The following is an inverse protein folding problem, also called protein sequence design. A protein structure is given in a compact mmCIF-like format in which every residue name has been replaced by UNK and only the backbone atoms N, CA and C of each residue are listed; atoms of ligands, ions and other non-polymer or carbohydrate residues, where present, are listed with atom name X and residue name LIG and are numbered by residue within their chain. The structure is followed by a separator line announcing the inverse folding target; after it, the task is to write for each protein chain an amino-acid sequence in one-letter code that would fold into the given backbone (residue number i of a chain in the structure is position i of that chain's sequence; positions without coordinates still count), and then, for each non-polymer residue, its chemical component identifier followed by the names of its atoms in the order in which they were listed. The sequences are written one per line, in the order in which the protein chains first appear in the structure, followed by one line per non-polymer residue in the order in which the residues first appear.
data_IF_789174498767
#
_entry.id   IF_789174498767
#
_cell.length_a   1.000
_cell.length_b   1.000
_cell.length_c   1.000
_cell.angle_alpha   90.00
_cell.angle_beta   90.00
_cell.angle_gamma   90.00
#
_symmetry.space_group_name_H-M   'P 1'
#
loop_
_entity.id
_entity.type
_entity.pdbx_description
1 polymer ?
#
# COMPACT_ATOMS: atom_id res chain seq x y z
N UNK A 1 -14.60 -14.64 -14.14
CA UNK A 1 -15.61 -14.13 -13.90
C UNK A 1 -16.84 -14.68 -15.25
N UNK A 2 -17.98 -14.62 -14.78
CA UNK A 2 -18.85 -15.18 -15.26
C UNK A 2 -19.30 -13.69 -16.27
N UNK A 3 -19.37 -14.17 -17.22
CA UNK A 3 -19.31 -13.38 -18.74
C UNK A 3 -20.89 -13.70 -19.52
N UNK A 4 -21.56 -12.62 -20.02
CA UNK A 4 -22.93 -12.56 -20.71
C UNK A 4 -22.42 -12.66 -22.07
N UNK A 5 -22.27 -13.93 -22.75
CA UNK A 5 -22.24 -13.62 -24.42
C UNK A 5 -23.01 -12.80 -24.99
N UNK A 6 -23.93 -11.73 -24.91
CA UNK A 6 -23.97 -10.81 -25.48
C UNK A 6 -22.98 -9.79 -25.18
N UNK A 7 -22.18 -9.75 -24.63
CA UNK A 7 -21.34 -8.90 -24.29
C UNK A 7 -19.66 -9.48 -24.59
N UNK A 8 -19.90 -10.52 -25.42
CA UNK A 8 -18.58 -11.53 -26.21
C UNK A 8 -17.48 -10.00 -26.56
N UNK A 9 -17.73 -9.31 -27.86
CA UNK A 9 -17.14 -8.37 -28.24
C UNK A 9 -16.20 -7.50 -27.52
N UNK A 10 -17.17 -7.15 -26.16
CA UNK A 10 -16.20 -6.45 -25.09
C UNK A 10 -15.28 -6.65 -24.88
N UNK A 11 -15.03 -8.06 -24.61
CA UNK A 11 -13.46 -8.99 -24.31
C UNK A 11 -12.93 -9.33 -25.44
N UNK A 12 -13.34 -9.02 -26.84
CA UNK A 12 -11.84 -9.20 -27.71
C UNK A 12 -11.18 -8.22 -28.36
N UNK A 13 -10.20 -8.52 -28.08
CA UNK A 13 -9.26 -7.73 -28.97
C UNK A 13 -9.19 -7.48 -30.31
N UNK A 14 -9.40 -6.56 -31.12
CA UNK A 14 -9.50 -6.44 -32.09
C UNK A 14 -7.89 -5.94 -32.47
N UNK A 15 -7.33 -5.33 -32.17
CA UNK A 15 -5.75 -4.90 -32.41
C UNK A 15 -4.95 -4.74 -30.86
N UNK A 16 -3.84 -4.48 -31.40
CA UNK A 16 -2.74 -4.65 -29.84
C UNK A 16 -3.18 -3.79 -28.50
N UNK A 17 -3.42 -2.59 -29.41
CA UNK A 17 -4.36 -1.50 -27.85
C UNK A 17 -5.21 -1.80 -27.27
N UNK A 18 -6.30 -2.60 -27.71
CA UNK A 18 -7.48 -3.01 -26.93
C UNK A 18 -6.90 -3.98 -25.71
N UNK A 19 -5.58 -4.81 -26.00
CA UNK A 19 -5.41 -5.52 -24.44
C UNK A 19 -5.39 -4.91 -23.57
N UNK A 20 -4.80 -3.57 -23.72
CA UNK A 20 -4.33 -2.83 -22.49
C UNK A 20 -5.26 -2.41 -21.81
N UNK A 21 -6.46 -1.84 -22.55
CA UNK A 21 -7.95 -1.46 -22.18
C UNK A 21 -8.88 -2.55 -21.86
N UNK A 22 -8.67 -3.86 -22.02
CA UNK A 22 -9.22 -4.85 -21.63
C UNK A 22 -8.61 -5.68 -20.17
N UNK A 23 -7.20 -5.44 -20.08
CA UNK A 23 -7.10 -5.38 -19.32
C UNK A 23 -6.68 -4.58 -17.81
N UNK A 24 -7.03 -3.31 -18.33
CA UNK A 24 -7.39 -2.48 -17.57
C UNK A 24 -8.90 -2.55 -16.72
N UNK A 25 -9.71 -2.65 -17.68
CA UNK A 25 -11.12 -2.93 -17.36
C UNK A 25 -11.00 -4.28 -16.28
N UNK A 26 -10.86 -5.33 -17.04
CA UNK A 26 -10.80 -6.76 -16.08
C UNK A 26 -9.79 -6.15 -14.63
N UNK A 27 -8.46 -5.25 -14.32
CA UNK A 27 -8.35 -4.93 -13.51
C UNK A 27 -9.06 -4.26 -12.43
N UNK A 28 -10.13 -3.66 -12.83
CA UNK A 28 -10.82 -2.87 -11.90
C UNK A 28 -11.73 -3.40 -11.24
N UNK A 29 -12.42 -4.53 -12.04
CA UNK A 29 -13.24 -5.67 -11.85
C UNK A 29 -12.56 -6.19 -10.56
N UNK A 30 -11.24 -6.68 -10.83
CA UNK A 30 -10.49 -7.95 -9.29
C UNK A 30 -10.42 -6.73 -8.45
N UNK A 31 -10.35 -5.54 -8.51
CA UNK A 31 -10.13 -4.33 -7.37
C UNK A 31 -11.58 -5.02 -6.93
N UNK A 32 -12.67 -4.30 -7.34
CA UNK A 32 -14.10 -4.45 -6.67
C UNK A 32 -14.24 -5.65 -6.20
N UNK A 33 -14.12 -6.32 -6.84
CA UNK A 33 -14.12 -8.06 -6.36
C UNK A 33 -13.29 -8.26 -4.60
N UNK A 34 -11.99 -8.10 -5.13
CA UNK A 34 -11.12 -7.84 -3.70
C UNK A 34 -11.87 -7.02 -2.58
N UNK A 35 -12.32 -5.83 -3.37
CA UNK A 35 -12.85 -4.75 -2.08
C UNK A 35 -14.53 -5.77 -1.40
N UNK A 36 -15.06 -5.90 -2.65
CA UNK A 36 -16.08 -6.82 -1.95
C UNK A 36 -16.06 -8.51 -0.92
N UNK A 37 -14.75 -8.85 -1.03
CA UNK A 37 -14.66 -10.18 -0.48
C UNK A 37 -13.87 -10.07 1.12
N UNK A 38 -13.54 -8.63 0.63
CA UNK A 38 -12.88 -8.17 2.12
C UNK A 38 -14.18 -7.40 3.11
N UNK A 39 -15.17 -6.97 2.71
CA UNK A 39 -15.94 -6.23 2.81
C UNK A 39 -16.85 -7.39 3.79
N UNK A 40 -17.03 -8.80 2.73
CA UNK A 40 -18.06 -9.63 3.30
C UNK A 40 -17.15 -10.85 4.38
N UNK A 41 -16.04 -10.41 4.62
CA UNK A 41 -14.81 -11.36 5.76
C UNK A 41 -15.14 -10.12 6.82
N UNK A 42 -15.35 -8.55 6.97
CA UNK A 42 -15.78 -7.98 8.04
C UNK A 42 -16.86 -8.19 8.83
N UNK A 43 -17.80 -8.24 7.65
CA UNK A 43 -19.35 -8.73 7.94
C UNK A 43 -19.58 -10.14 9.06
N UNK A 44 -18.70 -10.98 8.44
CA UNK A 44 -18.75 -12.23 8.71
C UNK A 44 -17.60 -12.20 10.20
N UNK A 45 -16.81 -11.16 10.06
CA UNK A 45 -16.07 -11.92 11.98
C UNK A 45 -16.82 -10.43 12.58
N UNK A 46 -17.38 -9.70 11.80
CA UNK A 46 -18.36 -8.36 13.23
C UNK A 46 -19.67 -9.70 13.39
N UNK A 47 -20.51 -10.43 12.45
CA UNK A 47 -21.34 -11.29 13.33
C UNK A 47 -20.80 -12.25 14.51
N UNK A 48 -19.81 -12.58 14.20
CA UNK A 48 -18.93 -14.17 14.95
C UNK A 48 -18.43 -12.88 16.12
N UNK A 49 -18.20 -11.86 16.25
CA UNK A 49 -17.67 -10.93 17.29
C UNK A 49 -19.04 -10.66 17.98
N UNK A 50 -20.33 -9.89 17.12
CA UNK A 50 -21.18 -9.80 17.88
C UNK A 50 -21.98 -11.09 18.86
N UNK A 51 -21.59 -12.15 18.33
CA UNK A 51 -21.96 -13.39 19.67
C UNK A 51 -20.95 -13.37 20.46
N UNK A 52 -20.05 -12.86 20.81
CA UNK A 52 -19.13 -12.75 21.89
C UNK A 52 -19.15 -11.56 22.24
N UNK A 53 -20.32 -11.29 23.15
CA UNK A 53 -20.66 -10.15 24.41
C UNK A 53 -19.55 -8.74 24.49
N UNK A 54 -19.35 -8.50 23.37
CA UNK A 54 -18.51 -7.07 23.60
C UNK A 54 -19.48 -6.51 22.33
N UNK A 55 -20.36 -5.62 22.14
CA UNK A 55 -21.13 -5.08 21.10
C UNK A 55 -19.95 -4.02 20.77
N UNK A 56 -19.64 -3.66 19.51
CA UNK A 56 -18.87 -3.15 19.19
C UNK A 56 -19.77 -1.77 18.61
N UNK A 57 -19.19 -0.38 19.18
CA UNK A 57 -20.43 0.62 19.19
C UNK A 57 -20.58 1.16 18.11
N UNK A 58 -19.35 1.13 16.82
CA UNK A 58 -18.88 1.81 15.40
C UNK A 58 -18.72 0.57 14.79
N UNK A 59 -18.41 0.90 13.04
CA UNK A 59 -17.49 -0.24 12.30
C UNK A 59 -16.35 -0.21 12.71
N UNK A 60 -15.72 0.97 13.02
CA UNK A 60 -14.34 1.03 13.29
C UNK A 60 -14.28 0.34 14.25
N UNK A 61 -14.78 0.47 15.47
CA UNK A 61 -14.35 -0.75 16.89
C UNK A 61 -14.86 -2.39 16.45
N UNK A 62 -15.48 -2.73 15.27
CA UNK A 62 -15.57 -3.88 14.94
C UNK A 62 -14.30 -4.11 14.02
N UNK A 63 -13.63 -3.49 13.59
CA UNK A 63 -12.35 -4.04 12.62
C UNK A 63 -11.43 -3.31 13.13
N UNK A 64 -11.49 -2.62 14.79
CA UNK A 64 -10.14 -2.69 15.78
C UNK A 64 -9.62 -1.46 15.16
N UNK A 65 -10.01 -0.53 14.69
CA UNK A 65 -9.70 0.46 14.05
C UNK A 65 -9.95 1.88 15.33
N UNK A 66 -9.38 2.84 15.54
CA UNK A 66 -9.37 4.02 15.71
C UNK A 66 -8.73 5.00 15.02
N UNK A 67 -9.51 5.85 14.32
CA UNK A 67 -9.46 7.15 13.48
C UNK A 67 -9.67 8.23 13.79
N UNK A 68 -8.66 9.01 14.44
CA UNK A 68 -8.66 10.60 14.97
C UNK A 68 -8.54 11.53 14.33
N UNK A 69 -9.00 13.01 14.03
CA UNK A 69 -8.17 13.99 13.66
C UNK A 69 -6.77 14.21 14.11
N UNK A 70 -5.62 13.94 13.08
CA UNK A 70 -4.50 14.82 13.30
C UNK A 70 -4.29 15.86 13.97
N UNK A 71 -3.54 16.43 15.22
CA UNK A 71 -3.18 17.47 15.54
C UNK A 71 -2.62 18.37 14.62
N UNK A 72 -2.28 19.70 14.99
CA UNK A 72 -1.80 20.73 13.97
C UNK A 72 -0.36 20.79 14.36
N UNK A 73 0.17 19.87 14.98
CA UNK A 73 2.00 19.90 15.08
C UNK A 73 2.05 18.39 13.96
N UNK A 74 1.59 17.57 13.87
CA UNK A 74 1.20 16.56 13.26
C UNK A 74 0.97 17.20 11.72
N UNK A 75 0.00 18.04 11.96
CA UNK A 75 -0.55 18.27 10.47
C UNK A 75 0.85 19.21 9.94
N UNK A 76 1.77 19.89 10.71
CA UNK A 76 2.79 20.95 10.14
C UNK A 76 3.36 19.93 9.24
N UNK A 77 3.81 19.04 10.21
CA UNK A 77 5.41 17.97 9.37
C UNK A 77 4.25 17.01 8.44
N UNK A 78 3.05 16.91 8.36
CA UNK A 78 2.83 16.20 7.09
C UNK A 78 3.20 17.25 6.16
N UNK A 79 2.43 18.65 6.49
CA UNK A 79 2.94 19.62 5.16
C UNK A 79 4.21 19.56 4.89
N UNK A 80 5.02 19.72 5.65
CA UNK A 80 6.23 19.65 5.76
C UNK A 80 7.36 18.82 4.58
N UNK A 81 6.78 17.59 4.81
CA UNK A 81 6.67 16.17 4.51
C UNK A 81 6.58 15.88 2.67
N UNK A 82 5.30 16.63 2.36
CA UNK A 82 4.58 16.82 1.22
C UNK A 82 5.26 17.67 0.26
N UNK A 83 6.43 18.62 1.25
CA UNK A 83 7.18 19.41 0.07
C UNK A 83 6.60 19.91 -1.08
N UNK A 84 6.73 20.47 -2.26
CA UNK A 84 6.00 20.78 -3.27
C UNK A 84 4.25 20.75 -3.42
N UNK A 85 3.97 19.49 -2.81
CA UNK A 85 2.26 18.99 -2.97
C UNK A 85 1.51 19.18 -1.96
N UNK A 86 2.17 20.47 -0.80
CA UNK A 86 1.78 21.08 0.52
C UNK A 86 0.59 21.46 0.06
N UNK A 87 0.16 21.99 -1.11
CA UNK A 87 -0.95 22.97 -1.41
C UNK A 87 -2.08 21.53 -1.78
N UNK A 88 -1.78 20.80 -2.34
CA UNK A 88 -3.07 19.70 -2.33
C UNK A 88 -3.70 19.30 -0.99
N UNK A 89 -2.89 19.46 -0.21
CA UNK A 89 -3.64 18.67 1.76
C UNK A 89 -4.93 19.32 1.61
N UNK A 90 -5.80 18.51 1.72
CA UNK A 90 -6.90 18.55 2.48
C UNK A 90 -7.55 18.43 4.11
N UNK A 91 -7.10 17.17 4.29
CA UNK A 91 -7.04 16.82 5.61
C UNK A 91 -6.25 15.85 5.97
N UNK A 92 -5.54 15.59 7.64
CA UNK A 92 -5.02 14.52 7.95
C UNK A 92 -5.85 13.84 8.79
N UNK A 93 -5.66 12.39 9.38
CA UNK A 93 -6.37 11.54 10.53
C UNK A 93 -5.07 10.83 10.78
N UNK A 94 -5.40 10.57 12.35
CA UNK A 94 -4.12 9.71 12.82
C UNK A 94 -5.18 7.92 12.80
N UNK A 95 -4.75 6.84 11.69
CA UNK A 95 -5.20 5.78 12.08
C UNK A 95 -4.51 5.11 12.72
N UNK A 96 -5.03 4.41 13.93
CA UNK A 96 -4.67 3.35 14.73
C UNK A 96 -5.28 1.58 14.92
N UNK A 97 -4.47 1.04 14.39
CA UNK A 97 -4.43 -0.50 14.73
C UNK A 97 -3.95 -1.14 14.93
N UNK A 98 -4.65 -1.35 16.22
CA UNK A 98 -3.30 -2.06 17.97
C UNK A 98 -3.17 -3.40 17.49
N UNK A 99 -2.97 -4.47 15.76
CA UNK A 99 -2.59 -5.54 15.37
C UNK A 99 -1.53 -5.13 14.27
N UNK A 100 -1.39 -4.46 13.73
CA UNK A 100 -0.16 -4.44 13.48
C UNK A 100 0.54 -3.10 14.04
N UNK A 101 -0.39 -2.19 14.89
CA UNK A 101 0.55 -1.82 16.00
C UNK A 101 1.91 -2.80 16.25
N UNK A 102 1.20 -3.77 17.08
CA UNK A 102 1.56 -4.88 18.05
C UNK A 102 2.63 -5.74 17.38
N UNK A 103 2.55 -5.87 16.37
CA UNK A 103 3.36 -6.67 15.02
C UNK A 103 5.08 -6.13 14.77
N UNK A 104 4.61 -4.79 14.28
CA UNK A 104 5.76 -3.49 14.46
C UNK A 104 6.01 -3.39 15.33
N UNK A 105 5.73 -3.27 17.07
CA UNK A 105 6.37 -2.98 18.50
C UNK A 105 7.05 -4.49 19.01
N UNK A 106 6.41 -5.62 18.32
CA UNK A 106 7.01 -6.82 18.66
C UNK A 106 8.44 -7.47 17.79
N UNK A 107 8.39 -7.03 16.41
CA UNK A 107 9.50 -6.65 15.75
C UNK A 107 10.49 -6.06 15.92
N UNK A 108 10.21 -4.35 16.29
CA UNK A 108 11.45 -3.51 16.94
C UNK A 108 12.18 -4.71 18.38
N UNK A 109 11.12 -5.28 19.26
CA UNK A 109 11.59 -5.58 20.19
C UNK A 109 12.83 -6.62 19.47
N UNK A 110 12.70 -7.46 18.50
CA UNK A 110 12.85 -8.61 19.13
C UNK A 110 14.47 -8.26 17.85
N UNK A 111 14.31 -7.44 16.89
CA UNK A 111 15.38 -6.82 15.98
C UNK A 111 16.92 -5.80 16.99
N UNK A 112 15.93 -4.99 18.07
CA UNK A 112 16.54 -4.15 19.07
C UNK A 112 16.76 -2.51 18.43
N UNK A 113 17.97 -1.81 18.55
CA UNK A 113 17.56 -0.18 18.54
C UNK A 113 18.21 0.02 16.85
N UNK A 114 16.75 -0.61 16.13
CA UNK A 114 16.93 -0.29 14.51
C UNK A 114 16.42 0.79 14.05
N UNK A 115 16.95 1.98 13.34
CA UNK A 115 16.11 3.20 13.10
C UNK A 115 15.09 2.78 12.35
N UNK A 116 13.99 3.81 12.68
CA UNK A 116 12.93 3.92 11.93
C UNK A 116 12.40 5.11 11.04
N UNK A 117 11.88 5.00 10.38
CA UNK A 117 11.80 6.30 9.31
C UNK A 117 10.03 6.41 8.91
N UNK A 118 9.43 7.36 8.59
CA UNK A 118 8.13 7.59 8.17
C UNK A 118 8.35 8.08 6.63
N UNK A 119 7.82 6.96 5.53
CA UNK A 119 7.46 6.73 4.26
C UNK A 119 6.03 7.06 3.97
N UNK A 120 5.92 7.23 2.77
CA UNK A 120 4.82 7.50 1.99
C UNK A 120 4.51 6.04 1.16
N UNK A 121 2.91 5.90 1.11
CA UNK A 121 2.46 4.86 0.52
C UNK A 121 1.17 5.30 -0.13
N UNK A 122 1.23 5.19 -1.27
CA UNK A 122 0.15 5.69 -2.47
C UNK A 122 -0.87 4.59 -2.65
N UNK A 123 -2.09 4.41 -2.84
CA UNK A 123 -2.62 3.61 -3.48
C UNK A 123 -4.49 4.14 -3.85
N UNK A 124 -4.78 3.28 -4.75
CA UNK A 124 -6.28 3.99 -4.95
C UNK A 124 -7.27 3.83 -3.80
N UNK A 125 -8.22 4.76 -3.86
CA UNK A 125 -9.05 5.19 -3.03
C UNK A 125 -9.56 3.33 -2.43
N UNK A 126 -10.45 2.85 -2.85
CA UNK A 126 -10.75 1.73 -2.72
C UNK A 126 -10.30 0.92 -2.32
N UNK A 127 -9.15 0.77 -1.71
CA UNK A 127 -7.87 0.00 -1.08
C UNK A 127 -8.05 0.41 0.56
N UNK A 128 -7.80 1.31 0.45
CA UNK A 128 -7.80 2.39 1.70
C UNK A 128 -8.87 1.32 3.14
N UNK A 129 -10.05 1.16 2.95
CA UNK A 129 -10.21 -0.18 3.95
C UNK A 129 -9.78 -1.28 4.09
N UNK A 130 -9.22 -2.24 3.16
CA UNK A 130 -8.69 -3.23 3.72
C UNK A 130 -7.11 -2.85 4.22
N UNK A 131 -6.46 -1.59 3.39
CA UNK A 131 -5.02 -1.59 3.92
C UNK A 131 -5.04 -0.72 5.58
N UNK A 132 -6.20 -0.09 5.74
CA UNK A 132 -6.36 0.23 7.36
C UNK A 132 -6.83 -1.13 8.44
N UNK A 133 -7.40 -1.61 7.48
CA UNK A 133 -7.72 -2.96 8.54
C UNK A 133 -6.76 -4.30 8.74
N UNK A 134 -5.94 -4.29 7.58
CA UNK A 134 -5.17 -5.56 7.46
C UNK A 134 -3.94 -5.38 7.11
N UNK A 135 -3.45 -3.79 7.58
CA UNK A 135 -2.47 -3.36 7.37
C UNK A 135 -1.78 -3.61 5.99
N UNK A 136 -0.62 -3.08 5.45
CA UNK A 136 0.04 -3.04 4.11
C UNK A 136 0.58 -4.97 3.79
N UNK A 137 0.08 -5.80 2.65
CA UNK A 137 0.47 -7.21 2.94
C UNK A 137 1.60 -7.55 1.59
N UNK A 138 2.37 -8.60 1.83
CA UNK A 138 3.33 -8.69 0.80
C UNK A 138 2.53 -8.93 -0.66
N UNK A 139 1.54 -10.06 -0.81
CA UNK A 139 1.28 -10.83 -1.82
C UNK A 139 -0.78 -10.66 -1.80
N UNK A 140 -1.04 -9.11 -2.04
CA UNK A 140 -2.51 -8.75 -2.04
C UNK A 140 -3.15 -9.71 -3.03
N UNK A 141 -4.33 -9.77 -2.75
CA UNK A 141 -5.28 -10.28 -4.24
C UNK A 141 -5.27 -9.70 -5.30
N UNK A 142 -5.13 -8.95 -5.48
CA UNK A 142 -4.84 -7.81 -6.23
C UNK A 142 -3.20 -8.06 -7.23
N UNK A 143 -3.54 -7.40 -8.75
CA UNK A 143 -2.32 -7.61 -9.60
C UNK A 143 -1.74 -5.82 -8.67
N UNK A 144 -0.61 -5.86 -8.34
CA UNK A 144 0.18 -4.55 -7.83
C UNK A 144 1.15 -4.33 -9.28
N UNK A 145 1.10 -3.07 -9.76
CA UNK A 145 1.09 -2.52 -10.51
C UNK A 145 2.90 -2.07 -10.39
N UNK A 146 3.92 -2.33 -11.34
CA UNK A 146 5.17 -1.79 -10.95
C UNK A 146 6.44 -2.54 -9.68
N UNK A 147 5.99 -3.85 -9.65
CA UNK A 147 7.51 -4.99 -8.92
C UNK A 147 8.39 -4.62 -9.44
N UNK A 148 9.04 -3.76 -9.88
CA UNK A 148 10.83 -4.00 -10.50
C UNK A 148 11.31 -4.38 -9.55
N UNK A 149 11.59 -4.82 -8.06
CA UNK A 149 12.29 -4.92 -7.17
C UNK A 149 11.80 -6.33 -6.30
N UNK A 150 10.68 -7.36 -6.94
CA UNK A 150 10.09 -8.45 -6.39
C UNK A 150 8.84 -7.72 -5.74
N UNK A 151 8.41 -9.00 -4.86
CA UNK A 151 7.25 -9.24 -3.97
C UNK A 151 7.62 -8.39 -2.73
N UNK A 152 7.41 -7.16 -2.69
CA UNK A 152 7.42 -6.39 -1.22
C UNK A 152 6.71 -5.51 -1.52
N UNK A 153 6.81 -4.79 -0.12
CA UNK A 153 5.66 -3.49 0.22
C UNK A 153 6.60 -2.25 -0.19
N UNK A 154 6.26 -1.05 -1.01
CA UNK A 154 7.01 -0.46 -2.08
C UNK A 154 6.59 1.09 -0.95
N UNK A 155 7.72 1.74 -0.59
CA UNK A 155 7.28 3.01 0.20
C UNK A 155 8.22 4.05 -0.96
N UNK A 156 8.28 5.39 -1.10
CA UNK A 156 9.00 6.41 -1.19
C UNK A 156 9.16 7.59 -0.19
N UNK A 157 10.03 8.06 -0.18
CA UNK A 157 10.77 9.11 0.62
C UNK A 157 9.73 10.32 0.51
N UNK A 158 9.54 10.86 -1.11
CA UNK A 158 8.88 11.81 -1.15
C UNK A 158 7.65 11.64 -2.03
N UNK A 159 6.36 12.48 -1.37
CA UNK A 159 5.36 12.48 -1.27
C UNK A 159 4.96 12.80 -3.17
N UNK A 160 5.49 12.90 -3.83
CA UNK A 160 5.35 13.31 -5.36
C UNK A 160 5.14 11.97 -6.20
N UNK A 161 6.35 10.91 -5.73
CA UNK A 161 5.96 9.67 -6.42
C UNK A 161 4.95 8.65 -5.76
N UNK A 162 4.65 8.85 -4.32
CA UNK A 162 3.73 7.92 -4.16
C UNK A 162 1.95 8.70 -4.69
N UNK A 163 1.75 9.79 -4.94
CA UNK A 163 0.79 10.34 -5.35
C UNK A 163 0.54 9.99 -7.02
N UNK A 164 1.01 9.52 -7.44
CA UNK A 164 1.28 8.63 -9.11
C UNK A 164 0.69 7.41 -8.75
N UNK A 165 -0.07 6.75 -7.31
CA UNK A 165 -0.42 5.21 -7.45
C UNK A 165 -1.86 5.23 -7.13
N UNK A 166 -2.03 6.62 -6.73
CA UNK A 166 -3.76 7.40 -5.95
C UNK A 166 -4.44 7.20 -6.94
N UNK A 167 -6.05 7.54 -6.50
CA UNK A 167 -6.88 7.90 -7.40
C UNK A 167 -7.15 9.39 -7.66
N UNK A 168 -6.23 9.64 -7.30
CA UNK A 168 -5.85 11.62 -8.29
C UNK A 168 -6.34 11.92 -9.10
N UNK A 169 -6.51 12.15 -10.06
CA UNK A 169 -6.74 13.03 -11.37
C UNK A 169 -5.52 13.85 -11.79
N UNK A 170 -5.31 12.84 -13.31
CA UNK A 170 -3.56 13.13 -13.43
C UNK A 170 -2.53 12.45 -12.71
N UNK A 171 -2.91 11.53 -11.80
CA UNK A 171 -1.93 10.18 -11.32
C UNK A 171 -1.50 9.90 -12.28
N UNK A 172 0.16 9.70 -12.44
CA UNK A 172 0.74 8.98 -13.73
C UNK A 172 0.51 7.58 -13.72
N UNK A 173 0.92 6.73 -12.56
CA UNK A 173 0.83 5.28 -12.78
C UNK A 173 -0.71 4.23 -13.23
N UNK A 174 -1.51 5.53 -12.46
CA UNK A 174 -2.76 4.67 -11.82
C UNK A 174 -4.27 5.60 -13.07
N UNK A 175 -3.80 6.13 -13.49
CA UNK A 175 -4.70 7.00 -14.56
C UNK A 175 -5.92 7.71 -13.30
N UNK A 176 -6.17 7.92 -12.52
CA UNK A 176 -6.56 8.16 -11.44
C UNK A 176 -7.83 9.50 -11.98
N UNK A 177 -9.13 9.31 -11.46
CA UNK A 177 -10.30 10.13 -12.05
C UNK A 177 -10.94 11.08 -11.07
N UNK A 178 -10.49 10.78 -9.84
CA UNK A 178 -10.68 11.26 -8.56
C UNK A 178 -10.32 12.96 -8.24
N UNK A 179 -11.15 13.75 -7.81
CA UNK A 179 -10.88 15.01 -7.30
C UNK A 179 -9.79 14.80 -6.06
N UNK A 180 -10.42 13.72 -5.56
CA UNK A 180 -9.29 13.62 -3.97
C UNK A 180 -9.47 12.07 -3.56
N UNK A 181 -7.94 11.96 -3.37
CA UNK A 181 -7.19 10.37 -3.15
C UNK A 181 -6.89 10.54 -1.55
N UNK A 182 -6.73 9.27 -1.36
CA UNK A 182 -5.83 8.97 0.09
C UNK A 182 -4.31 8.57 0.20
N UNK A 183 -3.70 9.11 0.36
CA UNK A 183 -2.45 8.62 0.59
C UNK A 183 -1.77 8.84 2.16
N UNK A 184 -0.94 7.87 2.77
CA UNK A 184 -0.39 7.63 4.02
C UNK A 184 0.93 7.97 4.00
N UNK A 185 1.39 7.76 5.58
CA UNK A 185 2.57 8.23 6.05
C UNK A 185 2.74 6.94 6.90
N UNK A 186 3.64 5.80 6.79
CA UNK A 186 3.52 4.85 7.40
C UNK A 186 4.95 4.73 8.16
N UNK A 187 4.95 4.57 9.44
CA UNK A 187 6.69 4.18 10.31
C UNK A 187 7.28 2.56 9.85
N UNK A 188 8.13 2.67 9.26
CA UNK A 188 8.66 1.37 8.83
C UNK A 188 9.90 1.30 9.80
N UNK A 189 10.06 -0.09 9.75
CA UNK A 189 11.68 -0.26 10.43
C UNK A 189 12.77 -0.65 9.66
N UNK A 190 13.60 0.80 9.40
CA UNK A 190 13.91 0.78 8.15
C UNK A 190 15.43 0.11 8.38
N UNK A 191 16.46 0.62 9.16
CA UNK A 191 17.77 -0.52 9.75
C UNK A 191 18.64 -0.50 8.80
N UNK A 192 19.36 -1.96 9.02
CA UNK A 192 19.82 -2.20 7.76
C UNK A 192 19.40 -1.96 6.42
N UNK A 193 20.04 -1.45 5.06
CA UNK A 193 19.56 -2.11 4.52
C UNK A 193 20.31 -1.94 3.08
N UNK A 194 20.22 -2.85 1.80
CA UNK A 194 20.70 -3.40 0.41
C UNK A 194 20.01 -1.95 -0.43
N UNK A 195 21.70 -1.45 -0.72
CA UNK A 195 21.52 0.17 -1.76
C UNK A 195 21.76 -1.14 -3.20
N UNK A 196 20.63 -0.56 -3.95
CA UNK A 196 21.32 -0.75 -5.63
C UNK A 196 20.54 0.68 -6.60
N UNK A 197 20.55 0.64 -7.76
CA UNK A 197 20.46 1.92 -8.41
C UNK A 197 20.20 1.32 -9.80
N UNK A 198 20.32 0.09 -9.76
CA UNK A 198 19.46 -1.24 -11.00
C UNK A 198 19.04 -2.02 -10.43
N UNK A 199 17.68 -2.45 -11.67
CA UNK A 199 16.98 -3.69 -11.29
C UNK A 199 17.57 -5.37 -11.67
N UNK A 200 19.26 -4.83 -11.80
CA UNK A 200 18.99 -6.23 -12.80
C UNK A 200 19.92 -6.76 -11.76
N UNK A 201 19.51 -8.13 -11.75
CA UNK A 201 19.61 -9.51 -11.33
C UNK A 201 18.35 -9.75 -9.81
N UNK A 202 17.28 -8.99 -10.25
CA UNK A 202 16.32 -8.66 -9.22
C UNK A 202 15.00 -8.78 -10.28
N UNK A 203 14.80 -9.72 -9.91
CA UNK A 203 13.43 -10.91 -10.57
C UNK A 203 12.24 -10.18 -9.75
N UNK A 204 11.13 -10.48 -10.61
CA UNK A 204 9.88 -10.35 -9.68
C UNK A 204 9.61 -11.42 -8.94
N UNK A 205 10.08 -12.67 -8.57
CA UNK A 205 10.12 -12.88 -7.22
C UNK A 205 10.93 -12.73 -6.41
N UNK A 206 11.78 -12.09 -6.15
CA UNK A 206 12.36 -11.56 -5.32
C UNK A 206 11.75 -10.83 -4.05
N UNK A 207 12.30 -11.96 -3.07
CA UNK A 207 11.97 -11.85 -1.55
C UNK A 207 13.12 -11.61 -0.66
N UNK A 208 12.35 -11.55 0.66
CA UNK A 208 13.28 -11.87 1.71
C UNK A 208 14.35 -12.32 2.16
N UNK A 209 14.19 -13.63 1.65
CA UNK A 209 15.64 -14.86 1.18
C UNK A 209 16.66 -14.04 -0.04
N UNK A 210 16.44 -13.65 -0.77
CA UNK A 210 17.09 -12.77 -1.78
C UNK A 210 17.60 -11.98 -1.05
N UNK A 211 16.38 -10.99 -0.34
CA UNK A 211 17.88 -9.64 -0.07
C UNK A 211 18.50 -10.21 0.87
N UNK A 212 18.38 -11.40 2.06
CA UNK A 212 19.23 -12.21 3.04
C UNK A 212 20.32 -12.25 2.35
N UNK A 213 20.54 -13.09 0.72
CA UNK A 213 21.51 -13.22 0.08
C UNK A 213 21.84 -12.22 -0.33
N UNK A 214 21.81 -11.42 -0.96
CA UNK A 214 22.39 -9.84 -0.92
C UNK A 214 23.57 -9.07 0.37
N UNK A 215 22.61 -8.23 0.97
CA UNK A 215 23.14 -8.44 2.19
C UNK A 215 22.53 -8.92 3.61
N UNK A 216 23.38 -10.10 4.44
CA UNK A 216 22.66 -10.76 5.70
C UNK A 216 22.43 -9.77 6.63
N UNK A 217 21.00 -9.58 6.90
CA UNK A 217 20.92 -8.52 8.15
C UNK A 217 19.90 -7.57 7.38
N UNK A 218 20.37 -7.59 6.36
CA UNK A 218 19.44 -6.20 5.63
C UNK A 218 17.06 -6.53 6.42
N UNK A 219 17.30 -5.15 6.41
CA UNK A 219 15.64 -5.23 6.49
C UNK A 219 15.12 -4.85 5.53
N UNK A 220 15.49 -3.71 4.40
CA UNK A 220 14.90 -3.53 3.02
C UNK A 220 15.76 -3.52 2.43
N UNK A 221 15.03 -3.47 1.11
CA UNK A 221 15.98 -2.62 -0.05
C UNK A 221 15.65 -1.27 -0.38
N UNK A 222 16.60 -0.35 -0.59
CA UNK A 222 16.82 1.17 -0.61
C UNK A 222 17.27 0.84 -2.34
N UNK A 223 16.24 1.13 -3.66
CA UNK A 223 16.61 1.69 -4.77
C UNK A 223 16.71 3.07 -5.14
N UNK A 224 17.72 3.32 -5.39
CA UNK A 224 17.98 4.98 -5.71
C UNK A 224 17.94 5.44 -6.63
N UNK A 225 17.28 6.79 -6.98
CA UNK A 225 17.01 7.13 -7.97
C UNK A 225 18.42 7.47 -8.77
N UNK A 226 17.91 6.96 -10.23
CA UNK A 226 19.00 6.83 -11.16
C UNK A 226 19.08 6.38 -12.99
N UNK A 227 19.35 5.09 -13.07
CA UNK A 227 19.34 4.23 -14.47
C UNK A 227 17.87 3.97 -14.49
N UNK A 228 17.18 3.63 -13.90
CA UNK A 228 16.28 2.82 -13.49
C UNK A 228 14.79 3.77 -12.80
N UNK A 229 15.07 4.57 -11.99
CA UNK A 229 13.88 5.04 -11.49
C UNK A 229 14.04 6.69 -11.31
N UNK A 230 13.20 7.49 -11.33
CA UNK A 230 13.58 8.86 -11.32
C UNK A 230 13.28 9.46 -9.70
N UNK A 231 13.12 8.53 -8.38
CA UNK A 231 13.23 8.67 -7.36
C UNK A 231 12.80 7.44 -6.28
N UNK A 232 13.74 7.81 -5.45
CA UNK A 232 13.67 6.88 -4.70
C UNK A 232 13.06 5.47 -4.17
N UNK A 233 12.78 4.41 -4.13
CA UNK A 233 12.00 3.48 -3.78
C UNK A 233 12.71 2.35 -2.51
N UNK A 234 11.76 2.49 -1.21
CA UNK A 234 12.44 1.79 -0.45
C UNK A 234 10.80 0.24 0.24
N UNK A 235 11.95 -0.65 -0.13
CA UNK A 235 10.78 -1.99 -0.57
C UNK A 235 11.10 -2.85 0.57
N UNK A 236 10.30 -3.61 1.28
CA UNK A 236 10.43 -4.12 2.95
C UNK A 236 9.39 -5.68 2.24
N UNK A 237 10.15 -6.24 2.81
CA UNK A 237 9.41 -7.82 2.26
C UNK A 237 9.15 -8.87 3.65
N UNK A 238 8.75 -8.04 4.82
CA UNK A 238 7.86 -8.65 6.01
C UNK A 238 6.97 -7.66 6.08
N UNK A 239 5.56 -8.36 6.51
CA UNK A 239 4.68 -7.16 6.62
C UNK A 239 4.38 -6.44 8.15
N UNK A 240 5.47 -7.04 9.51
CA UNK A 240 5.96 -6.94 10.48
C UNK A 240 6.67 -5.14 10.62
N UNK A 241 7.53 -5.36 9.41
CA UNK A 241 8.45 -3.86 9.51
C UNK A 241 7.10 -2.63 9.55
N UNK A 242 6.34 -2.49 9.27
CA UNK A 242 5.79 -1.49 8.65
C UNK A 242 4.19 -1.53 9.72
N UNK A 243 4.11 -0.13 10.60
CA UNK A 243 2.61 0.23 10.61
C UNK A 243 2.26 1.41 10.61
#
# INVERSE_FOLDING_TARGET
IPRKMSNVNSYLAAKTDDFAKILEHEQEILYMMAGQVSQNKMQEETKKKTASKKTAKTILDAMGLKIVPAKKTEIMRIKKLLGQDASRFYAAWKVINKRTQRNFDDFLKEEGDIETKLLWHGSRNENWISIMQLGLVLCPVTQITGKMFGEGIYFAPKAHKSLGYTSLEGSYWVGGKSNRAFMALFEVAYGTHYHTDTSYGIGRNFGYNDLQRRLKGAHCLHAHAGSVLRNDEIIFYKENQVS
#
